data_IF_347133773342
#
_entry.id   IF_347133773342
#
_cell.length_a   1.000
_cell.length_b   1.000
_cell.length_c   1.000
_cell.angle_alpha   90.00
_cell.angle_beta   90.00
_cell.angle_gamma   90.00
#
_symmetry.space_group_name_H-M   'P 1'
#
loop_
_entity.id
_entity.type
_entity.pdbx_description
1 polymer ?
#
# COMPACT_ATOMS: atom_id res chain seq x y z
N UNK A 1 -15.64 -24.24 -5.01
CA UNK A 1 -14.94 -24.37 -3.50
C UNK A 1 -14.69 -22.86 -3.46
N UNK A 2 -15.26 -22.25 -2.55
CA UNK A 2 -15.33 -20.88 -1.99
C UNK A 2 -13.91 -20.80 -0.98
N UNK A 3 -12.58 -20.02 -1.52
CA UNK A 3 -11.32 -19.68 -0.65
C UNK A 3 -12.28 -19.75 1.43
N UNK A 4 -11.97 -20.50 1.92
CA UNK A 4 -12.11 -20.62 3.60
C UNK A 4 -11.18 -18.47 3.76
N UNK A 5 -12.08 -17.79 4.18
CA UNK A 5 -11.74 -16.30 4.98
C UNK A 5 -9.96 -16.44 5.64
N UNK A 6 -10.28 -17.62 6.68
CA UNK A 6 -9.59 -17.68 7.40
C UNK A 6 -7.49 -17.80 6.17
N UNK A 7 -7.58 -18.90 4.77
CA UNK A 7 -6.65 -18.77 3.80
C UNK A 7 -6.25 -17.52 3.36
N UNK A 8 -7.15 -16.60 2.99
CA UNK A 8 -6.65 -15.23 2.39
C UNK A 8 -6.18 -14.15 3.43
N UNK A 9 -6.49 -14.76 5.05
CA UNK A 9 -5.73 -13.25 5.97
C UNK A 9 -4.25 -14.08 6.58
N UNK A 10 -4.43 -15.37 6.39
CA UNK A 10 -2.92 -16.23 7.04
C UNK A 10 -1.52 -15.65 6.71
N UNK A 11 -2.06 -15.53 4.95
CA UNK A 11 -0.90 -15.02 4.16
C UNK A 11 -0.53 -13.41 4.66
N UNK A 12 -1.45 -12.86 5.09
CA UNK A 12 -1.37 -11.44 5.39
C UNK A 12 -0.58 -11.05 6.81
N UNK A 13 -1.04 -12.17 7.50
CA UNK A 13 -0.56 -12.09 9.01
C UNK A 13 0.91 -12.03 9.36
N UNK A 14 1.21 -13.51 8.04
CA UNK A 14 2.37 -13.71 8.01
C UNK A 14 4.00 -12.49 7.56
N UNK A 15 3.08 -11.97 6.11
CA UNK A 15 3.98 -11.22 5.52
C UNK A 15 3.95 -9.41 6.70
N UNK A 16 2.71 -9.19 7.75
CA UNK A 16 2.58 -8.48 8.78
C UNK A 16 3.86 -8.71 9.86
N UNK A 17 4.30 -9.99 9.93
CA UNK A 17 5.08 -10.34 10.96
C UNK A 17 6.72 -10.09 10.61
N UNK A 18 6.93 -10.99 9.26
CA UNK A 18 8.28 -11.43 8.78
C UNK A 18 8.40 -9.42 7.92
N UNK A 19 7.71 -9.00 7.03
CA UNK A 19 8.49 -7.67 6.29
C UNK A 19 7.88 -6.43 7.15
N UNK A 20 6.87 -6.67 8.17
CA UNK A 20 6.73 -5.05 8.71
C UNK A 20 6.79 -4.99 9.92
N UNK A 21 7.88 -4.93 10.39
CA UNK A 21 8.56 -5.03 11.73
C UNK A 21 8.18 -5.35 12.95
N UNK A 22 7.15 -5.99 12.95
CA UNK A 22 6.10 -6.48 13.89
C UNK A 22 6.65 -7.32 15.23
N UNK A 23 7.81 -8.00 14.68
CA UNK A 23 9.19 -8.76 15.18
C UNK A 23 10.07 -8.12 15.82
N UNK A 24 10.04 -6.74 15.49
CA UNK A 24 11.20 -5.86 16.00
C UNK A 24 10.11 -4.76 16.81
N UNK A 25 9.69 -5.28 18.15
CA UNK A 25 9.23 -4.62 19.11
C UNK A 25 10.28 -3.99 19.76
N UNK A 26 10.05 -2.33 19.83
CA UNK A 26 10.52 -1.28 20.50
C UNK A 26 10.49 -1.11 21.94
N UNK A 27 8.86 -1.76 21.92
CA UNK A 27 7.85 -1.19 22.86
C UNK A 27 8.62 -1.73 24.11
N UNK A 28 8.35 -1.37 25.32
CA UNK A 28 8.26 -2.24 26.47
C UNK A 28 6.95 -3.06 26.90
N UNK A 29 7.12 -4.49 27.16
CA UNK A 29 6.42 -5.30 27.68
C UNK A 29 4.89 -5.50 26.43
N UNK A 30 3.84 -6.24 27.78
CA UNK A 30 2.54 -6.78 26.53
C UNK A 30 1.73 -5.64 26.20
N UNK A 31 1.79 -4.71 26.75
CA UNK A 31 1.22 -3.37 26.06
C UNK A 31 1.31 -2.80 25.02
N UNK A 32 2.90 -2.90 25.32
CA UNK A 32 4.27 -2.60 24.03
C UNK A 32 3.58 -3.64 22.58
N UNK A 33 3.80 -4.67 23.03
CA UNK A 33 3.44 -5.74 21.70
C UNK A 33 1.51 -5.36 21.31
N UNK A 34 1.25 -5.05 22.10
CA UNK A 34 0.03 -4.73 20.96
C UNK A 34 -0.13 -3.54 20.35
N UNK A 35 0.21 -2.37 21.22
CA UNK A 35 0.55 -1.09 19.87
C UNK A 35 1.51 -1.46 18.81
N UNK A 36 2.48 -2.24 19.06
CA UNK A 36 3.38 -2.63 17.57
C UNK A 36 2.12 -3.45 16.66
N UNK A 37 1.55 -4.08 16.98
CA UNK A 37 0.98 -4.77 16.24
C UNK A 37 -0.40 -4.13 15.90
N UNK A 38 -0.68 -3.30 16.29
CA UNK A 38 -1.80 -2.26 15.46
C UNK A 38 -0.79 -1.81 14.82
N UNK A 39 -0.07 -1.15 15.26
CA UNK A 39 0.80 0.13 14.44
C UNK A 39 0.90 -0.64 12.96
N UNK A 40 1.83 -1.67 13.21
CA UNK A 40 2.00 -2.23 11.97
C UNK A 40 0.92 -2.55 10.99
N UNK A 41 0.16 -3.29 12.01
CA UNK A 41 -0.84 -3.43 10.60
C UNK A 41 -1.76 -1.82 9.70
N UNK A 42 -1.61 -0.90 10.76
CA UNK A 42 -2.58 0.14 10.23
C UNK A 42 -1.28 0.82 9.19
N UNK A 43 0.38 1.07 9.17
CA UNK A 43 1.11 1.04 8.54
C UNK A 43 1.03 0.12 7.17
N UNK A 44 0.83 -1.37 7.43
CA UNK A 44 0.21 -2.33 6.40
C UNK A 44 -1.00 -1.76 5.04
N UNK A 45 -1.83 -0.85 5.94
CA UNK A 45 -2.47 -0.74 5.29
C UNK A 45 -2.77 0.53 4.46
N UNK A 46 -2.36 1.86 5.52
CA UNK A 46 -1.60 3.13 4.89
C UNK A 46 -0.42 2.98 3.26
N UNK A 47 0.27 1.72 3.64
CA UNK A 47 1.12 1.42 2.11
C UNK A 47 0.38 0.96 1.15
N UNK A 48 -1.09 0.15 1.82
CA UNK A 48 -1.74 0.17 0.14
C UNK A 48 -2.10 1.26 -0.17
N UNK A 49 -2.80 2.16 0.60
CA UNK A 49 -3.78 3.39 0.33
C UNK A 49 -2.47 3.96 -0.32
N UNK A 50 -1.47 4.46 -0.02
CA UNK A 50 -0.21 4.91 -0.90
C UNK A 50 -0.19 4.75 -2.18
N UNK A 51 0.57 3.29 -2.48
CA UNK A 51 0.09 2.68 -3.52
C UNK A 51 -0.71 3.02 -4.49
N UNK A 52 -1.84 3.21 -4.29
CA UNK A 52 -3.12 3.06 -4.94
C UNK A 52 -3.42 4.49 -5.11
N UNK A 53 -3.10 5.63 -4.53
CA UNK A 53 -2.85 7.09 -4.78
C UNK A 53 -1.60 7.61 -5.60
N UNK A 54 -0.37 7.24 -5.81
CA UNK A 54 0.58 7.09 -6.49
C UNK A 54 0.46 6.50 -7.64
N UNK A 55 -0.32 5.62 -7.75
CA UNK A 55 -0.74 5.10 -8.85
C UNK A 55 -1.73 5.96 -9.97
N UNK A 56 -2.73 5.90 -9.56
CA UNK A 56 -3.56 7.46 -9.61
C UNK A 56 -3.11 8.61 -10.46
N UNK A 57 -1.92 9.29 -9.38
CA UNK A 57 -1.28 10.20 -9.63
C UNK A 57 -0.50 10.44 -11.04
N UNK A 58 0.22 9.26 -11.29
CA UNK A 58 0.72 8.18 -12.09
C UNK A 58 0.27 8.52 -13.59
N UNK A 59 -1.06 7.69 -13.35
CA UNK A 59 -1.69 7.95 -14.70
C UNK A 59 -2.55 9.10 -14.80
N UNK A 60 -2.72 10.15 -14.17
CA UNK A 60 -3.23 11.69 -14.23
C UNK A 60 -1.97 12.51 -14.58
N UNK A 61 -0.32 12.28 -14.17
CA UNK A 61 0.52 12.81 -15.14
C UNK A 61 0.29 12.44 -16.64
N UNK A 62 0.80 10.88 -16.83
CA UNK A 62 0.73 10.45 -18.33
C UNK A 62 -0.34 10.93 -18.86
N UNK A 63 -1.61 10.99 -18.46
CA UNK A 63 -2.75 11.38 -19.42
C UNK A 63 -2.69 12.68 -19.69
N UNK A 64 -2.37 13.68 -18.55
CA UNK A 64 -2.06 15.04 -18.46
C UNK A 64 -1.25 15.61 -19.87
N UNK A 65 0.29 14.90 -19.49
CA UNK A 65 1.35 15.49 -20.51
C UNK A 65 0.49 14.42 -22.27
N UNK A 66 0.25 13.06 -22.34
CA UNK A 66 -0.26 12.61 -23.56
C UNK A 66 -1.31 13.52 -24.09
N UNK A 67 -1.60 14.43 -23.78
CA UNK A 67 -3.20 15.23 -24.19
C UNK A 67 -2.53 16.56 -24.77
N UNK A 68 -1.51 16.93 -23.94
CA UNK A 68 -0.90 17.62 -24.40
C UNK A 68 0.27 18.03 -25.21
N UNK A 69 0.50 17.00 -25.53
CA UNK A 69 1.92 17.02 -26.69
C UNK A 69 0.56 16.34 -27.61
N UNK A 70 -0.68 15.73 -28.13
CA UNK A 70 -1.23 15.56 -28.53
C UNK A 70 -2.29 16.88 -29.24
N UNK A 71 -1.76 18.18 -28.46
CA UNK A 71 -2.25 19.71 -29.08
C UNK A 71 -1.33 19.76 -29.50
N UNK A 72 0.20 19.74 -29.28
CA UNK A 72 1.14 20.21 -29.68
C UNK A 72 1.40 20.11 -30.96
N UNK A 73 1.37 18.65 -31.70
CA UNK A 73 0.98 17.93 -32.70
C UNK A 73 -0.10 18.72 -33.57
N UNK A 74 -0.94 18.71 -33.17
CA UNK A 74 -2.20 19.23 -33.36
C UNK A 74 -2.00 21.10 -34.35
N UNK A 75 -1.02 21.91 -34.06
CA UNK A 75 -0.82 22.92 -33.84
C UNK A 75 0.78 22.96 -35.22
N UNK A 76 1.07 22.04 -35.22
CA UNK A 76 1.82 21.96 -36.02
C UNK A 76 1.92 21.22 -37.57
N UNK A 77 1.10 20.70 -37.94
CA UNK A 77 -0.06 20.85 -39.02
C UNK A 77 -0.97 21.66 -39.78
#
# INVERSE_FOLDING_TARGET
>A
MGMNRRSAIEPVISHLKYDHNMIRNFLKGKEGDRINAILSAAGFNFSKLIRVFFLLFRKSYFFIVFIFNLSLVSFHF
#
